data_IF_851381400090
#
_entry.id   IF_851381400090
#
_cell.length_a   1.000
_cell.length_b   1.000
_cell.length_c   1.000
_cell.angle_alpha   90.00
_cell.angle_beta   90.00
_cell.angle_gamma   90.00
#
_symmetry.space_group_name_H-M   'P 1'
#
loop_
_entity.id
_entity.type
_entity.pdbx_description
1 polymer ?
#
# COMPACT_ATOMS: atom_id res chain seq x y z
N UNK A 1 -3.95 58.92 -9.13
CA UNK A 1 -4.23 58.84 -8.24
C UNK A 1 -5.06 57.99 -7.54
N UNK A 2 -3.74 57.57 -6.16
CA UNK A 2 -4.06 55.87 -5.56
C UNK A 2 -4.43 56.20 -3.94
N UNK A 3 -5.78 55.52 -3.78
CA UNK A 3 -5.95 55.05 -2.57
C UNK A 3 -5.75 53.70 -2.02
N UNK A 4 -4.99 53.81 -0.87
CA UNK A 4 -4.59 52.26 -0.40
C UNK A 4 -5.25 52.53 1.24
N UNK A 5 -6.40 51.47 1.62
CA UNK A 5 -6.92 51.52 2.94
C UNK A 5 -6.21 49.86 3.32
N UNK A 6 -5.26 49.53 3.89
CA UNK A 6 -4.80 48.17 4.99
C UNK A 6 -6.07 47.95 6.00
N UNK A 7 -6.86 47.18 6.34
CA UNK A 7 -7.72 46.70 7.19
C UNK A 7 -7.87 45.50 8.21
N UNK A 8 -6.65 45.49 8.90
CA UNK A 8 -6.31 44.09 9.60
C UNK A 8 -7.57 44.14 10.84
N UNK A 9 -8.14 42.92 10.92
CA UNK A 9 -8.94 42.39 12.09
C UNK A 9 -8.74 41.86 12.59
N UNK A 10 -8.36 42.23 14.27
CA UNK A 10 -7.98 40.72 15.03
C UNK A 10 -9.26 40.17 15.50
N UNK A 11 -9.37 38.59 15.71
CA UNK A 11 -10.29 37.54 16.51
C UNK A 11 -9.55 37.78 18.08
N UNK A 12 -9.97 38.09 18.85
CA UNK A 12 -10.00 37.81 20.76
C UNK A 12 -9.85 36.50 20.90
N UNK A 13 -8.95 35.74 21.16
CA UNK A 13 -9.24 34.57 21.62
C UNK A 13 -10.23 34.91 22.99
N UNK A 14 -11.58 34.02 23.00
CA UNK A 14 -12.15 33.87 24.20
C UNK A 14 -12.07 32.28 24.59
N UNK A 15 -11.31 32.15 26.15
CA UNK A 15 -10.73 30.68 26.52
C UNK A 15 -12.27 29.70 26.82
N UNK A 16 -11.77 28.87 26.38
CA UNK A 16 -12.21 27.33 26.82
C UNK A 16 -10.57 26.97 27.44
N UNK A 17 -10.53 27.05 29.13
CA UNK A 17 -9.94 25.79 29.56
C UNK A 17 -11.03 24.74 30.23
N UNK A 18 -10.49 23.22 29.66
CA UNK A 18 -9.50 22.62 30.40
C UNK A 18 -8.73 21.62 29.88
N UNK A 19 -7.92 20.76 30.43
CA UNK A 19 -6.96 20.06 29.52
C UNK A 19 -8.00 18.65 29.65
N UNK A 20 -7.83 17.60 29.06
CA UNK A 20 -6.93 16.26 29.08
C UNK A 20 -6.45 15.70 28.26
N UNK A 21 -5.22 15.44 28.56
CA UNK A 21 -4.21 14.31 27.58
C UNK A 21 -4.84 13.06 27.45
N UNK A 22 -5.35 12.38 26.46
CA UNK A 22 -5.97 11.10 26.52
C UNK A 22 -4.91 9.87 26.32
N UNK A 23 -3.82 9.84 27.13
CA UNK A 23 -2.69 8.87 26.94
C UNK A 23 -3.13 7.61 26.92
N UNK A 24 -3.33 6.38 26.05
CA UNK A 24 -3.90 5.21 26.26
C UNK A 24 -3.04 4.34 27.35
N UNK A 25 -3.84 3.86 27.90
CA UNK A 25 -3.40 2.26 28.71
C UNK A 25 -4.90 1.79 28.90
N UNK A 26 -4.77 0.34 28.75
CA UNK A 26 -6.17 -0.31 28.95
C UNK A 26 -6.07 -1.19 30.07
N UNK A 27 -7.12 -1.33 31.40
CA UNK A 27 -6.91 -2.15 32.65
C UNK A 27 -8.32 -2.43 32.87
N UNK A 28 -8.75 -3.56 32.66
CA UNK A 28 -10.34 -4.04 33.63
C UNK A 28 -11.30 -3.12 33.62
N UNK A 29 -12.26 -3.56 33.58
CA UNK A 29 -12.88 -5.49 33.77
C UNK A 29 -14.38 -5.72 33.44
N UNK A 30 -14.68 -6.59 32.99
CA UNK A 30 -16.06 -7.34 32.66
C UNK A 30 -17.31 -6.74 33.26
N UNK A 31 -18.77 -7.28 32.22
CA UNK A 31 -20.04 -7.86 32.39
C UNK A 31 -20.60 -7.29 31.46
N UNK A 32 -21.23 -7.46 30.34
CA UNK A 32 -22.50 -8.59 30.08
C UNK A 32 -23.41 -7.59 30.19
N UNK A 33 -24.42 -7.52 29.04
CA UNK A 33 -24.99 -7.92 27.77
C UNK A 33 -25.40 -6.65 26.90
N UNK A 34 -25.44 -7.13 25.62
CA UNK A 34 -25.22 -7.85 24.08
C UNK A 34 -25.74 -7.68 23.31
N UNK A 35 -25.65 -8.74 22.21
CA UNK A 35 -25.90 -7.89 20.76
C UNK A 35 -25.45 -7.12 19.93
N UNK A 36 -24.04 -7.02 20.09
CA UNK A 36 -23.04 -6.08 19.57
C UNK A 36 -23.09 -7.44 17.82
N UNK A 37 -22.61 -6.59 17.00
CA UNK A 37 -22.22 -7.38 15.93
C UNK A 37 -21.10 -7.15 15.67
N UNK A 38 -20.07 -8.24 16.01
CA UNK A 38 -18.41 -8.18 16.25
C UNK A 38 -17.90 -8.40 15.15
N UNK A 39 -17.88 -7.42 14.32
CA UNK A 39 -16.63 -7.80 13.11
C UNK A 39 -15.60 -8.34 13.60
N UNK A 40 -14.99 -9.35 13.66
CA UNK A 40 -14.16 -10.16 13.36
C UNK A 40 -12.79 -9.88 12.34
N UNK A 41 -12.54 -9.21 12.30
CA UNK A 41 -11.13 -9.15 11.74
C UNK A 41 -10.05 -10.29 11.38
N UNK A 42 -10.10 -11.07 10.96
CA UNK A 42 -9.31 -12.25 10.88
C UNK A 42 -7.89 -11.35 10.65
N UNK A 43 -6.94 -10.54 11.42
CA UNK A 43 -5.82 -11.45 10.82
C UNK A 43 -5.34 -12.45 11.05
N UNK A 44 -5.18 -13.26 9.93
CA UNK A 44 -4.13 -14.63 10.15
C UNK A 44 -2.68 -14.05 10.36
N UNK A 45 -2.09 -14.30 11.49
CA UNK A 45 -0.74 -14.57 11.84
C UNK A 45 -0.14 -15.28 10.91
N UNK A 46 0.88 -14.84 9.93
CA UNK A 46 1.72 -15.62 8.86
C UNK A 46 1.99 -17.37 8.78
N UNK A 47 1.55 -17.92 8.51
CA UNK A 47 2.59 -19.27 8.28
C UNK A 47 3.89 -19.28 8.57
N UNK A 48 4.43 -18.97 9.70
CA UNK A 48 5.98 -19.42 10.53
C UNK A 48 6.46 -21.14 10.08
N UNK A 49 6.54 -21.18 9.22
CA UNK A 49 7.14 -22.96 8.78
C UNK A 49 7.54 -22.78 7.22
N UNK A 50 9.17 -23.18 7.11
CA UNK A 50 9.54 -23.53 5.50
C UNK A 50 9.81 -24.98 5.75
N UNK A 51 9.00 -24.87 4.16
CA UNK A 51 9.39 -26.38 3.48
C UNK A 51 9.37 -26.07 1.51
N UNK A 52 10.62 -26.43 0.92
CA UNK A 52 10.43 -27.39 -0.01
C UNK A 52 10.36 -26.32 -1.24
N UNK A 53 11.01 -25.94 -2.09
CA UNK A 53 11.23 -25.94 -3.84
C UNK A 53 10.49 -26.97 -3.97
N UNK A 54 9.62 -27.14 -4.76
CA UNK A 54 9.45 -27.94 -5.94
C UNK A 54 7.70 -27.30 -6.89
N UNK A 55 8.35 -26.33 -7.96
CA UNK A 55 7.35 -26.38 -9.13
C UNK A 55 5.73 -25.91 -9.00
N UNK A 56 5.20 -25.50 -7.77
CA UNK A 56 4.13 -24.90 -7.93
C UNK A 56 3.94 -23.75 -7.94
N UNK A 57 3.08 -23.15 -9.01
CA UNK A 57 2.36 -21.74 -9.08
C UNK A 57 2.18 -21.04 -8.03
N UNK A 58 3.46 -20.12 -7.54
CA UNK A 58 3.07 -19.04 -6.28
C UNK A 58 2.27 -18.55 -6.52
N UNK A 59 0.85 -18.61 -5.67
CA UNK A 59 -0.55 -17.55 -5.67
C UNK A 59 0.11 -16.77 -5.29
N UNK A 60 0.16 -15.92 -6.19
CA UNK A 60 0.52 -13.95 -6.04
C UNK A 60 -0.27 -13.59 -5.07
N UNK A 61 -0.06 -12.55 -3.92
CA UNK A 61 -0.58 -12.20 -3.10
C UNK A 61 0.33 -10.74 -2.92
N UNK A 62 -0.58 -9.92 -1.92
CA UNK A 62 0.40 -8.88 -1.63
C UNK A 62 1.41 -8.66 -1.23
N UNK A 63 2.72 -8.19 -1.22
CA UNK A 63 3.56 -8.19 -0.39
C UNK A 63 4.79 -9.50 -1.37
N UNK A 64 4.33 -10.19 -2.15
CA UNK A 64 4.96 -11.34 -2.58
C UNK A 64 6.31 -10.56 -3.50
N UNK A 65 7.56 -11.31 -3.43
CA UNK A 65 8.47 -10.89 -4.41
C UNK A 65 8.27 -10.82 -5.40
N UNK A 66 8.55 -10.22 -6.57
CA UNK A 66 8.37 -10.77 -8.10
C UNK A 66 9.32 -9.96 -8.91
N UNK A 67 9.53 -11.34 -10.05
CA UNK A 67 10.24 -10.39 -11.06
C UNK A 67 10.02 -10.23 -12.58
N UNK A 68 9.86 -9.04 -13.37
CA UNK A 68 9.38 -8.80 -14.86
C UNK A 68 10.15 -9.84 -15.76
N UNK A 69 9.02 -10.41 -16.46
CA UNK A 69 9.54 -11.12 -17.34
C UNK A 69 9.87 -10.34 -18.81
N UNK A 70 9.13 -9.65 -19.12
CA UNK A 70 8.55 -9.07 -20.43
C UNK A 70 8.22 -7.31 -20.05
N UNK A 71 8.84 -6.58 -20.71
CA UNK A 71 8.75 -5.04 -20.43
C UNK A 71 7.44 -4.48 -21.43
N UNK A 72 6.48 -4.22 -20.22
CA UNK A 72 4.65 -3.57 -20.83
C UNK A 72 5.41 -2.46 -22.43
N UNK A 73 4.11 -2.68 -23.30
CA UNK A 73 4.86 -1.09 -24.00
C UNK A 73 4.18 0.49 -23.70
N UNK A 74 2.93 0.36 -22.43
CA UNK A 74 2.69 0.92 -22.00
C UNK A 74 2.45 0.90 -20.63
N UNK A 75 2.47 1.68 -19.36
CA UNK A 75 2.74 1.65 -17.99
C UNK A 75 1.41 2.78 -17.19
N UNK A 76 1.00 2.32 -16.39
CA UNK A 76 0.47 3.74 -15.82
C UNK A 76 0.67 3.68 -14.68
N UNK A 77 1.44 4.70 -14.17
CA UNK A 77 2.14 5.16 -12.78
C UNK A 77 1.23 5.34 -12.10
N UNK A 78 1.33 5.08 -10.61
CA UNK A 78 0.39 5.33 -9.54
C UNK A 78 0.45 6.09 -8.60
N UNK A 79 0.71 7.93 -9.50
CA UNK A 79 0.84 9.29 -9.59
C UNK A 79 -0.30 9.25 -8.62
N UNK A 80 -1.21 10.85 -8.46
CA UNK A 80 -1.96 11.11 -7.64
C UNK A 80 -2.62 11.34 -9.06
N UNK A 81 -2.26 12.19 -10.29
CA UNK A 81 -3.44 11.85 -11.66
C UNK A 81 -2.33 10.51 -11.98
N UNK A 82 -3.17 9.60 -12.34
CA UNK A 82 -2.54 8.30 -12.96
C UNK A 82 -2.96 8.69 -14.67
N UNK A 83 -1.05 8.83 -14.95
CA UNK A 83 -0.98 8.99 -16.70
C UNK A 83 -0.45 7.89 -17.46
N UNK A 84 -1.32 7.11 -18.14
CA UNK A 84 -0.41 6.01 -19.46
C UNK A 84 0.15 6.92 -19.89
N UNK A 85 1.55 6.44 -19.71
CA UNK A 85 2.41 6.54 -20.60
C UNK A 85 3.30 5.38 -21.44
N UNK A 86 4.20 5.75 -22.40
CA UNK A 86 5.31 4.80 -22.92
C UNK A 86 6.13 4.83 -22.05
N UNK A 87 6.24 2.95 -21.90
CA UNK A 87 7.17 2.42 -21.30
C UNK A 87 9.22 2.74 -21.99
N UNK A 88 9.67 4.04 -21.72
CA UNK A 88 10.75 4.33 -22.51
C UNK A 88 11.75 3.94 -21.29
N UNK A 89 11.92 2.56 -20.99
CA UNK A 89 12.75 1.91 -20.67
C UNK A 89 12.64 1.97 -18.30
N UNK A 90 11.19 2.92 -18.06
CA UNK A 90 11.19 2.70 -17.38
C UNK A 90 11.04 1.53 -16.05
N UNK A 91 9.94 0.49 -16.71
CA UNK A 91 10.35 -1.15 -16.48
C UNK A 91 11.16 -1.57 -17.57
N UNK A 92 11.87 -2.59 -16.63
CA UNK A 92 12.89 -3.79 -18.08
C UNK A 92 12.75 -5.38 -17.61
N UNK A 93 13.01 -6.04 -18.20
CA UNK A 93 12.63 -7.29 -18.12
C UNK A 93 14.16 -7.27 -17.15
N UNK A 94 14.13 -8.41 -15.87
CA UNK A 94 14.94 -8.31 -14.64
C UNK A 94 14.75 -7.38 -13.77
N UNK A 95 13.66 -6.05 -13.97
CA UNK A 95 13.45 -5.81 -12.94
C UNK A 95 12.52 -6.37 -11.19
N UNK A 96 13.31 -6.38 -10.71
CA UNK A 96 12.60 -7.04 -9.35
C UNK A 96 11.83 -6.28 -8.22
N UNK A 97 10.31 -6.50 -8.00
CA UNK A 97 9.41 -5.52 -7.24
C UNK A 97 9.00 -6.34 -6.04
N UNK A 98 7.95 -6.02 -5.26
CA UNK A 98 6.85 -6.30 -4.29
C UNK A 98 5.45 -5.83 -5.51
N UNK A 99 4.83 -6.30 -4.52
CA UNK A 99 3.22 -6.69 -4.80
C UNK A 99 2.51 -5.71 -3.91
N UNK A 100 2.00 -4.87 -4.25
CA UNK A 100 1.44 -3.76 -3.49
C UNK A 100 -0.30 -3.65 -3.22
N UNK A 101 -0.92 -4.01 -4.10
CA UNK A 101 -2.33 -4.03 -4.33
C UNK A 101 -2.88 -5.26 -5.60
N UNK A 102 -4.05 -6.21 -5.71
CA UNK A 102 -4.59 -6.01 -6.69
C UNK A 102 -5.17 -5.27 -7.08
N UNK A 103 -6.05 -5.16 -8.57
CA UNK A 103 -6.57 -4.10 -9.42
C UNK A 103 -7.63 -5.62 -10.07
N UNK A 104 -8.49 -4.95 -10.62
CA UNK A 104 -9.27 -5.83 -11.79
C UNK A 104 -8.84 -6.17 -12.69
N UNK A 105 -9.36 -7.12 -13.29
CA UNK A 105 -8.43 -7.78 -15.41
C UNK A 105 -6.92 -7.54 -14.41
N UNK A 106 -7.03 -8.37 -13.88
CA UNK A 106 -5.59 -9.04 -13.22
C UNK A 106 -4.61 -8.10 -13.73
N UNK A 107 -4.63 -6.80 -13.64
CA UNK A 107 -3.88 -5.78 -13.01
C UNK A 107 -3.26 -5.53 -11.46
N UNK A 108 -1.75 -5.58 -11.39
CA UNK A 108 -1.19 -5.14 -10.33
C UNK A 108 -0.40 -3.70 -10.35
N UNK A 109 -0.53 -3.06 -8.87
CA UNK A 109 0.06 -1.77 -8.22
C UNK A 109 1.35 -3.35 -8.18
N UNK A 110 2.63 -2.32 -8.38
CA UNK A 110 3.72 -3.26 -8.04
C UNK A 110 4.92 -2.01 -7.77
N UNK A 111 5.75 -2.29 -6.95
CA UNK A 111 6.32 -1.16 -6.55
C UNK A 111 8.32 -1.62 -7.05
N UNK A 112 8.57 -1.26 -8.11
CA UNK A 112 10.02 -1.30 -8.15
C UNK A 112 11.01 0.16 -7.71
N UNK A 113 12.02 -0.04 -7.72
CA UNK A 113 12.84 0.54 -7.21
C UNK A 113 12.81 1.99 -7.83
N UNK A 114 12.81 2.15 -9.44
CA UNK A 114 11.62 3.58 -9.88
C UNK A 114 10.87 3.79 -9.19
N UNK A 115 9.58 3.50 -8.94
CA UNK A 115 8.39 3.84 -8.24
C UNK A 115 6.92 2.64 -8.20
N UNK A 116 5.73 3.44 -8.01
CA UNK A 116 5.09 2.65 -8.77
C UNK A 116 4.01 2.53 -9.24
N UNK A 117 4.04 1.15 -10.04
CA UNK A 117 3.42 1.31 -11.62
C UNK A 117 2.25 0.10 -10.97
N UNK A 118 0.87 -0.02 -12.01
CA UNK A 118 0.38 -0.68 -12.75
C UNK A 118 0.89 -1.78 -14.03
N UNK A 119 0.92 -2.76 -13.80
CA UNK A 119 1.59 -3.97 -14.59
C UNK A 119 0.65 -5.16 -14.67
N UNK A 120 0.17 -5.70 -16.05
CA UNK A 120 -0.54 -6.95 -16.14
C UNK A 120 0.10 -8.07 -15.52
N UNK A 121 -0.70 -8.91 -15.13
CA UNK A 121 -0.11 -10.25 -14.65
C UNK A 121 0.91 -11.41 -15.05
N UNK A 122 0.92 -10.39 -16.87
CA UNK A 122 1.28 -11.67 -17.70
C UNK A 122 2.73 -10.95 -17.72
N UNK A 123 2.79 -9.89 -17.20
CA UNK A 123 4.29 -8.74 -17.80
C UNK A 123 5.33 -9.63 -16.24
N UNK A 124 5.04 -10.34 -15.34
CA UNK A 124 5.80 -10.41 -14.42
C UNK A 124 5.64 -11.95 -13.51
N UNK A 125 6.55 -12.79 -13.16
CA UNK A 125 6.81 -13.62 -12.39
C UNK A 125 6.65 -14.04 -10.55
N UNK A 126 6.39 -14.70 -9.92
CA UNK A 126 6.77 -14.58 -8.62
C UNK A 126 8.56 -15.01 -8.60
N UNK A 127 9.33 -13.94 -7.49
CA UNK A 127 10.45 -14.36 -7.96
C UNK A 127 10.81 -15.61 -6.74
N UNK A 128 10.99 -16.54 -7.34
CA UNK A 128 11.79 -17.82 -6.57
C UNK A 128 13.43 -17.42 -6.20
N UNK A 129 13.35 -17.67 -4.89
CA UNK A 129 14.61 -17.34 -3.91
C UNK A 129 14.88 -18.66 -4.05
N UNK A 130 16.21 -19.40 -4.50
CA UNK A 130 16.53 -20.75 -4.37
C UNK A 130 17.84 -19.99 -3.02
N UNK A 131 17.55 -20.69 -1.71
CA UNK A 131 18.45 -20.46 -0.64
C UNK A 131 19.08 -21.42 -0.83
N UNK A 132 19.90 -21.65 -1.44
CA UNK A 132 21.09 -22.01 -1.16
C UNK A 132 22.11 -22.25 -0.15
N UNK A 133 21.98 -23.72 0.73
CA UNK A 133 22.89 -23.62 2.51
C UNK A 133 23.52 -24.42 2.17
#
# INVERSE_FOLDING_TARGET
>A
MALSLSSTTAITCSKLHDNSSLQFNPSNTYKRSSNAVNVKCASTEPPAAGAGSAGRKSKLEIGSPIIVVEAPRMIKTAASVPCLRVNSGLVKPGDVGRIVSRKPKDVWAVRLSIGTYLIDGKYFKPLELELDS
#
